data_IF_437954737643
#
_entry.id   IF_437954737643
#
_cell.length_a   1.000
_cell.length_b   1.000
_cell.length_c   1.000
_cell.angle_alpha   90.00
_cell.angle_beta   90.00
_cell.angle_gamma   90.00
#
_symmetry.space_group_name_H-M   'P 1'
#
loop_
_entity.id
_entity.type
_entity.pdbx_description
1 polymer ?
#
# COMPACT_ATOMS: atom_id res chain seq x y z
N UNK A 1 -28.18 -5.39 8.93
CA UNK A 1 -27.77 -5.59 7.81
C UNK A 1 -26.48 -6.89 8.43
N UNK A 2 -26.75 -7.68 8.43
CA UNK A 2 -25.84 -9.19 8.46
C UNK A 2 -25.11 -9.17 7.34
N UNK A 3 -23.75 -8.36 7.36
CA UNK A 3 -22.55 -8.66 6.31
C UNK A 3 -22.36 -10.18 6.22
N UNK A 4 -22.19 -11.18 4.77
CA UNK A 4 -22.26 -12.39 4.79
C UNK A 4 -20.37 -12.58 5.61
N UNK A 5 -20.31 -14.17 5.36
CA UNK A 5 -19.06 -14.14 6.04
C UNK A 5 -17.24 -13.75 5.18
N UNK A 6 -16.85 -13.23 5.57
CA UNK A 6 -15.91 -12.51 5.51
C UNK A 6 -14.65 -13.12 4.69
N UNK A 7 -13.85 -12.61 3.48
CA UNK A 7 -13.27 -13.38 2.73
C UNK A 7 -12.18 -14.44 3.70
N UNK A 8 -11.73 -15.54 3.34
CA UNK A 8 -10.33 -16.64 4.03
C UNK A 8 -9.55 -15.72 4.39
N UNK A 9 -9.18 -14.60 3.41
CA UNK A 9 -7.95 -13.93 3.86
C UNK A 9 -8.12 -12.90 5.15
N UNK A 10 -9.60 -12.81 5.50
CA UNK A 10 -9.85 -11.47 6.45
C UNK A 10 -10.14 -12.35 8.00
N UNK A 11 -9.82 -13.49 7.71
CA UNK A 11 -9.65 -14.48 9.28
C UNK A 11 -8.30 -14.16 9.98
N UNK A 12 -8.54 -13.78 11.30
CA UNK A 12 -7.48 -13.28 11.86
C UNK A 12 -7.03 -11.90 11.86
N UNK A 13 -6.99 -10.98 10.88
CA UNK A 13 -6.76 -10.00 10.37
C UNK A 13 -6.83 -8.71 11.35
N UNK A 14 -7.37 -8.75 12.13
CA UNK A 14 -7.95 -7.83 13.19
C UNK A 14 -6.88 -8.16 14.34
N UNK A 15 -6.75 -9.28 14.85
CA UNK A 15 -5.61 -9.91 15.58
C UNK A 15 -4.26 -8.96 15.16
N UNK A 16 -4.07 -9.51 14.04
CA UNK A 16 -2.66 -9.51 13.05
C UNK A 16 -3.03 -7.82 12.71
N UNK A 17 -3.17 -6.96 12.59
CA UNK A 17 -3.25 -5.85 12.60
C UNK A 17 -3.02 -4.92 13.76
N UNK A 18 -3.68 -5.56 14.70
CA UNK A 18 -3.60 -5.03 15.99
C UNK A 18 -1.81 -5.37 16.49
N UNK A 19 -1.09 -6.35 16.11
CA UNK A 19 -0.02 -6.56 16.70
C UNK A 19 1.19 -6.12 15.47
N UNK A 20 0.65 -5.86 14.47
CA UNK A 20 2.03 -5.36 13.13
C UNK A 20 1.66 -4.43 13.05
N UNK A 21 0.36 -4.31 12.69
CA UNK A 21 0.05 -3.02 11.65
C UNK A 21 0.93 -1.53 12.00
N UNK A 22 1.37 -0.81 10.97
CA UNK A 22 2.58 0.20 11.04
C UNK A 22 3.66 -0.15 12.02
N UNK A 23 4.58 -1.18 12.01
CA UNK A 23 5.36 -1.79 13.07
C UNK A 23 6.53 -1.64 11.68
N UNK A 24 7.51 -1.13 12.08
CA UNK A 24 8.73 -0.56 11.30
C UNK A 24 9.88 -0.42 12.12
N UNK A 25 10.73 -1.12 12.00
CA UNK A 25 12.01 -0.89 12.90
C UNK A 25 12.89 0.22 12.28
N UNK A 26 12.42 0.45 10.43
CA UNK A 26 13.44 1.19 10.05
C UNK A 26 13.17 2.73 9.61
N UNK A 27 13.34 3.67 9.40
CA UNK A 27 13.63 5.26 8.97
C UNK A 27 12.66 5.07 7.49
N UNK A 28 10.80 5.00 7.70
CA UNK A 28 10.29 5.09 6.69
C UNK A 28 10.09 6.49 6.64
N UNK A 29 9.93 6.68 5.62
CA UNK A 29 9.05 8.39 4.92
C UNK A 29 8.15 8.08 3.77
N UNK A 30 6.82 8.43 3.98
CA UNK A 30 5.95 8.28 2.47
C UNK A 30 5.32 9.71 2.10
N UNK A 31 5.22 9.95 1.08
CA UNK A 31 4.68 11.09 1.11
C UNK A 31 3.63 10.71 -0.02
N UNK A 32 1.98 10.98 0.27
CA UNK A 32 0.83 10.80 -0.31
C UNK A 32 0.25 12.04 -0.82
N UNK A 33 0.15 12.17 -2.54
CA UNK A 33 -0.65 13.56 -2.87
C UNK A 33 -1.69 12.83 -3.14
N UNK A 34 -3.10 13.66 -3.20
CA UNK A 34 -4.24 13.20 -3.93
C UNK A 34 -4.93 14.01 -4.71
N UNK A 35 -5.31 13.74 -6.04
CA UNK A 35 -5.83 14.38 -6.76
C UNK A 35 -7.82 14.35 -6.52
N UNK A 36 -8.54 15.59 -7.07
CA UNK A 36 -9.97 15.11 -7.04
C UNK A 36 -10.55 14.33 -7.73
N UNK A 37 -9.54 14.10 -8.88
CA UNK A 37 -10.22 12.39 -9.97
C UNK A 37 -10.01 11.29 -9.83
N UNK A 38 -9.66 11.56 -7.80
CA UNK A 38 -9.42 9.51 -7.33
C UNK A 38 -7.65 9.15 -7.69
N UNK A 39 -7.04 9.73 -8.51
CA UNK A 39 -5.51 9.25 -8.80
C UNK A 39 -5.12 9.75 -7.13
N UNK A 40 -4.37 8.92 -6.40
CA UNK A 40 -3.16 8.76 -5.70
C UNK A 40 -1.95 8.56 -5.61
N UNK A 41 -0.94 9.67 -5.30
CA UNK A 41 0.22 9.08 -5.90
C UNK A 41 0.90 8.67 -4.46
N UNK A 42 1.36 8.10 -4.03
CA UNK A 42 2.32 7.85 -3.15
C UNK A 42 4.01 7.31 -3.01
N UNK A 43 4.66 7.98 -2.69
CA UNK A 43 6.58 7.59 -2.81
C UNK A 43 6.82 7.49 -1.35
N UNK A 44 7.78 6.39 -1.30
CA UNK A 44 7.93 5.65 -0.29
C UNK A 44 9.74 5.60 -0.53
N UNK A 45 10.00 6.28 0.79
CA UNK A 45 11.68 6.31 0.84
C UNK A 45 11.66 5.13 2.24
N UNK A 46 12.50 4.18 1.92
CA UNK A 46 12.84 3.10 3.58
C UNK A 46 14.23 3.45 3.59
N UNK A 47 14.93 3.78 4.86
CA UNK A 47 16.00 3.41 5.03
C UNK A 47 16.54 2.31 5.96
N UNK A 48 17.05 0.83 5.33
CA UNK A 48 17.10 -0.08 6.49
C UNK A 48 18.33 -0.43 6.22
N UNK A 49 18.99 -0.05 7.54
CA UNK A 49 20.65 -0.10 7.86
C UNK A 49 21.23 0.87 7.14
N UNK A 50 22.14 0.06 6.05
CA UNK A 50 22.98 0.64 5.21
C UNK A 50 22.20 0.74 3.81
N UNK A 51 21.18 0.02 3.59
CA UNK A 51 20.15 -0.01 2.14
C UNK A 51 19.32 1.14 2.40
N UNK A 52 19.40 1.88 1.07
CA UNK A 52 18.32 3.05 0.50
C UNK A 52 17.35 2.18 -0.47
N UNK A 53 15.60 1.72 -0.17
CA UNK A 53 14.87 1.67 -0.54
C UNK A 53 13.97 2.56 -1.23
N UNK A 54 14.01 2.93 -2.34
CA UNK A 54 12.35 3.42 -3.16
C UNK A 54 11.31 2.51 -3.72
N UNK A 55 10.16 3.12 -3.40
CA UNK A 55 9.11 3.03 -4.24
C UNK A 55 7.90 3.87 -4.70
N UNK A 56 7.54 4.09 -5.50
CA UNK A 56 6.09 4.70 -6.28
C UNK A 56 4.46 3.88 -6.39
N UNK A 57 3.92 4.18 -5.73
CA UNK A 57 3.04 3.50 -5.99
C UNK A 57 1.67 4.38 -6.68
N UNK A 58 0.87 4.36 -7.59
CA UNK A 58 -0.11 5.06 -7.88
C UNK A 58 -1.28 4.38 -7.71
N UNK A 59 -2.13 4.81 -7.32
CA UNK A 59 -3.92 4.13 -7.20
C UNK A 59 -5.05 5.14 -8.01
N UNK A 60 -5.50 4.64 -9.08
CA UNK A 60 -6.35 5.47 -9.82
C UNK A 60 -7.72 4.47 -9.40
N UNK A 61 -8.88 5.55 -9.02
CA UNK A 61 -10.21 4.45 -8.70
C UNK A 61 -10.92 5.63 -9.63
N UNK A 62 -11.59 4.70 -11.11
CA UNK A 62 -12.77 5.41 -11.51
C UNK A 62 -13.80 4.35 -11.60
N UNK A 63 -15.14 4.68 -10.48
CA UNK A 63 -16.13 4.34 -10.05
C UNK A 63 -15.82 2.82 -9.85
N UNK A 64 -16.43 2.18 -10.32
CA UNK A 64 -15.89 -0.13 -9.91
C UNK A 64 -14.73 -0.29 -10.20
N UNK A 65 -13.86 0.44 -11.30
CA UNK A 65 -12.48 0.41 -11.69
C UNK A 65 -11.27 0.86 -10.66
N UNK A 66 -10.38 0.07 -10.10
CA UNK A 66 -9.30 0.71 -9.43
C UNK A 66 -8.08 -0.23 -9.98
N UNK A 67 -7.46 0.93 -10.21
CA UNK A 67 -5.64 0.46 -11.35
C UNK A 67 -4.58 0.40 -10.08
N UNK A 68 -3.83 -0.01 -9.49
CA UNK A 68 -2.74 -0.05 -8.55
C UNK A 68 -1.89 -0.33 -9.50
N UNK A 69 -0.51 0.61 -9.17
CA UNK A 69 0.34 0.53 -10.03
C UNK A 69 1.64 0.90 -9.15
N UNK A 70 2.45 -0.25 -9.15
CA UNK A 70 3.95 -0.08 -7.65
C UNK A 70 4.87 -0.21 -8.81
N UNK A 71 6.05 0.46 -8.84
CA UNK A 71 7.39 0.42 -8.95
C UNK A 71 8.26 0.77 -8.21
N UNK A 72 9.02 -0.40 -7.80
CA UNK A 72 10.54 0.08 -7.03
C UNK A 72 11.94 0.12 -7.35
N UNK A 73 12.91 0.80 -6.62
CA UNK A 73 14.42 0.76 -6.65
C UNK A 73 15.04 -0.51 -7.45
N UNK A 74 13.98 -1.79 -7.10
CA UNK A 74 15.04 -2.85 -7.75
C UNK A 74 14.41 -3.00 -9.12
N UNK A 75 13.70 -2.06 -9.75
CA UNK A 75 13.01 -2.41 -10.87
C UNK A 75 12.00 -3.30 -11.18
N UNK A 76 11.53 -3.83 -10.35
CA UNK A 76 9.92 -4.77 -9.85
C UNK A 76 8.67 -3.89 -10.24
N UNK A 77 8.01 -3.95 -11.05
CA UNK A 77 6.51 -3.66 -11.59
C UNK A 77 5.65 -4.52 -11.18
N UNK A 78 4.83 -4.51 -10.42
CA UNK A 78 3.62 -4.61 -9.91
C UNK A 78 2.29 -4.07 -10.17
N UNK A 79 1.21 -4.46 -10.62
CA UNK A 79 0.20 -4.31 -11.34
C UNK A 79 -1.31 -5.04 -10.77
N UNK A 80 -2.15 -4.42 -10.12
CA UNK A 80 -3.26 -4.95 -9.02
C UNK A 80 -4.84 -4.57 -9.94
N UNK A 81 -5.61 -5.24 -10.37
CA UNK A 81 -6.78 -5.42 -11.02
C UNK A 81 -7.76 -5.20 -10.16
#
# INVERSE_FOLDING_TARGET
MVKGPGLYLDIGKKARDLLYKDYQSDHKFTVTTYTSTGVAISSTGIRKGDLYLGDVSTQLKNKNITTDVKVDTNSNVSQQN
#
